data_IF_509167344945
#
_entry.id   IF_509167344945
#
_cell.length_a   1.000
_cell.length_b   1.000
_cell.length_c   1.000
_cell.angle_alpha   90.00
_cell.angle_beta   90.00
_cell.angle_gamma   90.00
#
_symmetry.space_group_name_H-M   'P 1'
#
loop_
_entity.id
_entity.type
_entity.pdbx_description
1 polymer ?
#
# COMPACT_ATOMS: atom_id res chain seq x y z
N UNK A 1 -17.78 5.60 -0.58
CA UNK A 1 -17.14 6.36 0.55
C UNK A 1 -15.81 5.93 0.97
N UNK A 2 -14.96 6.00 0.03
CA UNK A 2 -12.93 6.34 0.46
C UNK A 2 -13.00 7.36 1.11
N UNK A 3 -12.85 6.75 2.32
CA UNK A 3 -12.30 7.18 3.75
C UNK A 3 -11.17 8.70 3.44
N UNK A 4 -11.16 9.59 3.71
CA UNK A 4 -10.29 10.55 3.40
C UNK A 4 -9.40 10.60 4.14
N UNK A 5 -8.99 9.48 4.93
CA UNK A 5 -7.82 8.68 5.39
C UNK A 5 -6.51 8.30 4.89
N UNK A 6 -5.67 8.08 5.77
CA UNK A 6 -4.67 7.05 5.51
C UNK A 6 -5.08 6.38 3.93
N UNK A 7 -5.73 5.44 4.35
CA UNK A 7 -6.14 4.31 3.14
C UNK A 7 -6.70 4.85 1.69
N UNK A 8 -7.12 6.08 1.88
CA UNK A 8 -7.73 6.89 1.09
C UNK A 8 -6.27 7.34 0.20
N UNK A 9 -5.34 7.61 0.62
CA UNK A 9 -4.08 8.27 -0.08
C UNK A 9 -3.59 7.24 -0.24
N UNK A 10 -3.81 5.82 -0.02
CA UNK A 10 -2.34 4.38 -0.39
C UNK A 10 -3.40 3.37 -1.40
N UNK A 11 -4.67 3.39 -1.49
CA UNK A 11 -5.55 3.00 -2.13
C UNK A 11 -4.79 3.13 -3.92
N UNK A 12 -4.93 4.68 -3.98
CA UNK A 12 -4.69 5.03 -5.87
C UNK A 12 -2.85 4.53 -5.71
N UNK A 13 -2.07 4.11 -4.95
CA UNK A 13 -1.01 3.78 -5.40
C UNK A 13 -0.80 2.34 -5.31
N UNK A 14 -1.35 1.46 -4.60
CA UNK A 14 -2.05 -0.37 -4.71
C UNK A 14 -2.49 -0.44 -6.22
N UNK A 15 -3.74 0.50 -6.36
CA UNK A 15 -4.09 0.36 -7.94
C UNK A 15 -3.37 0.71 -9.15
N UNK A 16 -2.65 1.54 -8.89
CA UNK A 16 -1.59 1.87 -9.98
C UNK A 16 0.01 1.40 -10.61
N UNK A 17 0.16 0.37 -9.02
CA UNK A 17 1.31 -0.49 -9.04
C UNK A 17 1.01 -1.62 -9.70
N UNK A 18 -0.33 -1.96 -9.29
CA UNK A 18 -0.83 -3.05 -9.70
C UNK A 18 -1.76 -3.04 -11.24
N UNK A 19 -1.47 -1.82 -11.67
CA UNK A 19 -2.18 -1.43 -12.74
C UNK A 19 -3.73 -2.10 -12.77
N UNK A 20 -4.32 -2.60 -11.04
CA UNK A 20 -5.89 -2.99 -10.97
C UNK A 20 -6.86 -1.69 -10.90
N UNK A 21 -7.02 -0.94 -11.63
CA UNK A 21 -8.46 0.53 -10.87
C UNK A 21 -9.78 -0.23 -10.17
N UNK A 22 -9.73 -1.50 -10.07
CA UNK A 22 -11.07 -2.06 -9.77
C UNK A 22 -10.93 -2.65 -7.98
N UNK A 23 -9.32 -2.35 -7.56
CA UNK A 23 -9.01 -2.90 -6.50
C UNK A 23 -9.81 -2.04 -5.31
N UNK A 24 -10.14 -3.21 -4.15
CA UNK A 24 -11.05 -2.47 -3.14
C UNK A 24 -9.98 -2.22 -1.67
N UNK A 25 -10.00 -1.60 -0.93
CA UNK A 25 -8.95 -1.19 0.10
C UNK A 25 -8.92 -2.40 1.44
N UNK A 26 -9.13 -3.68 1.50
CA UNK A 26 -9.07 -5.15 2.11
C UNK A 26 -8.32 -5.88 0.89
N UNK A 27 -7.84 -5.63 -0.73
CA UNK A 27 -7.62 -6.32 -1.33
C UNK A 27 -6.09 -6.66 -1.16
N UNK A 28 -5.60 -8.33 -0.93
CA UNK A 28 -4.42 -8.10 -0.58
C UNK A 28 -3.80 -7.96 -1.92
N UNK A 29 -2.35 -7.55 -1.74
CA UNK A 29 -1.06 -7.05 -2.79
C UNK A 29 -1.04 -8.24 -3.57
N UNK A 30 -0.33 -9.28 -3.05
CA UNK A 30 0.32 -10.25 -3.22
C UNK A 30 -0.63 -11.26 -4.55
N UNK A 31 -1.96 -11.59 -3.62
CA UNK A 31 -2.87 -11.87 -4.55
C UNK A 31 -3.32 -11.76 -5.82
N UNK A 32 -3.45 -10.14 -5.72
CA UNK A 32 -3.77 -9.56 -6.73
C UNK A 32 -2.51 -9.01 -8.10
N UNK A 33 -1.29 -10.35 -7.73
CA UNK A 33 -0.73 -10.15 -8.84
C UNK A 33 0.72 -9.48 -8.42
N UNK A 34 0.93 -8.70 -6.88
CA UNK A 34 1.82 -8.03 -6.79
C UNK A 34 2.85 -9.15 -6.36
N UNK A 35 4.22 -8.87 -6.51
CA UNK A 35 5.60 -9.34 -6.25
C UNK A 35 6.76 -8.39 -5.84
N UNK A 36 7.50 -9.31 -5.19
CA UNK A 36 9.08 -8.36 -4.53
C UNK A 36 9.42 -7.17 -5.30
N UNK A 37 9.16 -7.00 -6.60
CA UNK A 37 9.60 -6.01 -7.22
C UNK A 37 8.66 -5.06 -7.30
N UNK A 38 7.68 -5.18 -7.41
CA UNK A 38 6.33 -4.19 -7.65
C UNK A 38 5.91 -3.32 -5.83
N UNK A 39 6.41 -4.83 -4.42
CA UNK A 39 6.73 -3.93 -3.43
C UNK A 39 7.40 -3.09 -3.29
N UNK A 40 8.65 -3.50 -3.97
CA UNK A 40 9.83 -2.40 -3.69
C UNK A 40 9.25 -0.98 -4.54
N UNK A 41 8.54 -0.98 -5.37
CA UNK A 41 8.74 0.07 -6.26
C UNK A 41 7.19 0.90 -5.44
N UNK A 42 6.02 0.04 -4.81
CA UNK A 42 5.34 0.78 -3.98
C UNK A 42 6.07 1.08 -2.60
N UNK A 43 7.09 0.66 -1.81
CA UNK A 43 7.38 1.02 -1.09
C UNK A 43 8.38 2.21 -1.29
N UNK A 44 9.08 2.73 -2.22
CA UNK A 44 9.81 3.54 -2.33
C UNK A 44 8.78 4.72 -3.18
N UNK A 45 7.87 4.49 -3.30
CA UNK A 45 6.64 6.07 -3.47
C UNK A 45 6.62 6.21 -2.34
N UNK A 46 5.78 5.23 -1.02
CA UNK A 46 5.46 5.30 0.22
C UNK A 46 6.31 5.88 0.82
N UNK A 47 7.60 6.03 0.87
CA UNK A 47 8.47 6.71 1.44
C UNK A 47 8.39 8.07 0.80
N UNK A 48 8.45 8.46 -0.22
CA UNK A 48 8.33 10.13 -0.47
C UNK A 48 7.04 10.75 -0.19
N UNK A 49 5.79 10.14 -0.78
CA UNK A 49 4.50 10.73 -0.17
C UNK A 49 4.39 10.64 1.32
N UNK A 50 5.16 9.91 2.49
CA UNK A 50 4.72 9.91 3.45
C UNK A 50 6.03 10.22 4.17
N UNK A 51 6.82 10.60 3.49
CA UNK A 51 7.98 11.18 4.56
C UNK A 51 8.71 10.11 5.51
N UNK A 52 8.62 8.70 5.29
CA UNK A 52 8.48 7.74 6.31
C UNK A 52 9.93 6.47 5.62
N UNK A 53 11.12 7.44 5.37
CA UNK A 53 12.02 6.12 4.99
C UNK A 53 12.07 4.76 5.64
N UNK A 54 11.61 4.69 7.12
CA UNK A 54 12.17 3.11 7.53
C UNK A 54 11.20 2.18 6.70
N UNK A 55 10.01 2.78 6.38
CA UNK A 55 9.14 1.78 5.60
C UNK A 55 9.71 0.59 4.36
N UNK A 56 9.20 -0.48 4.63
CA UNK A 56 10.11 -1.49 3.74
C UNK A 56 9.13 -2.70 3.28
N UNK A 57 9.83 -3.40 2.47
CA UNK A 57 8.64 -4.49 1.43
C UNK A 57 8.23 -5.46 2.97
N UNK A 58 8.89 -5.38 3.71
CA UNK A 58 8.47 -6.11 5.12
C UNK A 58 7.57 -5.85 5.21
N UNK A 59 6.95 -4.37 5.46
CA UNK A 59 6.10 -3.74 5.73
C UNK A 59 4.86 -4.21 5.18
N UNK A 60 4.72 -4.70 3.87
CA UNK A 60 3.94 -4.77 2.82
C UNK A 60 3.28 -6.45 3.07
N UNK A 61 4.49 -6.95 3.36
CA UNK A 61 4.09 -8.25 3.37
C UNK A 61 2.86 -8.61 4.99
N UNK A 62 3.23 -7.72 5.90
CA UNK A 62 3.05 -7.47 7.63
C UNK A 62 1.47 -7.47 7.22
N UNK A 63 1.21 -6.24 6.37
CA UNK A 63 -0.17 -5.53 5.73
C UNK A 63 -0.26 -5.60 4.16
N UNK A 64 -1.01 -6.61 3.84
CA UNK A 64 -0.94 -6.50 2.47
C UNK A 64 -1.86 -5.93 1.87
N UNK A 65 -2.83 -5.33 2.07
CA UNK A 65 -3.94 -4.54 1.99
C UNK A 65 -4.03 -2.98 2.19
N UNK A 66 -4.29 -2.21 1.16
CA UNK A 66 -4.29 -0.74 1.81
C UNK A 66 -5.00 0.05 2.84
N UNK A 67 -5.57 -0.86 3.00
CA UNK A 67 -6.51 -1.16 4.38
C UNK A 67 -6.09 -1.60 5.93
N UNK A 68 -5.34 -2.23 5.54
CA UNK A 68 -4.16 -3.12 6.62
C UNK A 68 -2.86 -2.11 6.36
N UNK A 69 -2.47 -1.78 5.77
CA UNK A 69 -1.10 -0.75 6.03
C UNK A 69 -1.72 0.67 6.43
N UNK A 70 -2.50 1.08 6.11
CA UNK A 70 -3.18 2.68 7.08
C UNK A 70 -3.10 2.09 8.12
N UNK A 71 -3.53 0.89 8.67
CA UNK A 71 -3.75 0.87 10.29
C UNK A 71 -2.50 0.88 10.88
N UNK A 72 -1.51 -0.27 10.29
CA UNK A 72 -0.05 -0.48 10.41
C UNK A 72 0.32 0.68 10.56
N UNK A 73 0.51 2.09 10.18
CA UNK A 73 0.90 2.86 10.09
C UNK A 73 0.73 3.95 10.61
N UNK A 74 -1.00 3.89 11.43
CA UNK A 74 -1.20 4.89 12.27
C UNK A 74 -1.20 4.39 13.72
N UNK A 75 -0.61 3.31 13.55
CA UNK A 75 0.63 2.98 15.08
C UNK A 75 2.20 2.85 15.45
N UNK A 76 2.89 3.31 14.31
CA UNK A 76 3.75 3.91 13.92
C UNK A 76 4.18 5.22 13.70
#
# INVERSE_FOLDING_TARGET
MVDDGLEGRLLPLWRSVLNRPDLTGDADFFENGGDSLLATQLVAILRMELGRPTLSVRTVFNAPSAAEYAVLLARL
#
